data_IF_024361722376
#
_entry.id   IF_024361722376
#
_cell.length_a   1.000
_cell.length_b   1.000
_cell.length_c   1.000
_cell.angle_alpha   90.00
_cell.angle_beta   90.00
_cell.angle_gamma   90.00
#
_symmetry.space_group_name_H-M   'P 1'
#
loop_
_entity.id
_entity.type
_entity.pdbx_description
1 polymer ?
#
# COMPACT_ATOMS: atom_id res chain seq x y z
N UNK A 1 24.16 25.16 -33.86
CA UNK A 1 24.72 23.69 -33.70
C UNK A 1 25.31 22.62 -34.67
N UNK A 2 26.05 21.99 -34.47
CA UNK A 2 26.90 21.52 -35.67
C UNK A 2 25.65 20.57 -36.11
N UNK A 3 26.21 20.20 -37.37
CA UNK A 3 25.29 19.25 -38.01
C UNK A 3 25.65 17.76 -37.81
N UNK A 4 26.65 17.53 -37.91
CA UNK A 4 27.54 16.15 -37.68
C UNK A 4 27.45 16.18 -36.40
N UNK A 5 27.51 16.67 -34.81
CA UNK A 5 27.26 16.71 -33.71
C UNK A 5 25.47 16.45 -33.42
N UNK A 6 24.21 16.67 -33.86
CA UNK A 6 23.22 16.23 -34.11
C UNK A 6 23.12 14.89 -35.22
N UNK A 7 23.77 14.67 -36.04
CA UNK A 7 23.87 13.46 -36.58
C UNK A 7 24.50 12.19 -35.70
N UNK A 8 25.35 12.43 -35.28
CA UNK A 8 25.79 11.48 -34.31
C UNK A 8 25.39 11.51 -32.96
N UNK A 9 24.55 12.49 -32.34
CA UNK A 9 23.93 12.49 -30.98
C UNK A 9 22.28 11.41 -31.64
N UNK A 10 21.57 11.17 -32.98
CA UNK A 10 20.96 10.81 -33.71
C UNK A 10 20.93 9.28 -33.80
N UNK A 11 22.43 8.72 -33.89
CA UNK A 11 22.95 7.41 -34.36
C UNK A 11 22.69 6.42 -33.10
N UNK A 12 22.98 7.17 -31.86
CA UNK A 12 23.15 6.22 -31.14
C UNK A 12 22.08 5.91 -29.94
N UNK A 13 22.29 5.34 -29.32
CA UNK A 13 21.72 4.95 -27.82
C UNK A 13 21.58 6.66 -27.42
N UNK A 14 20.53 7.15 -26.40
CA UNK A 14 20.46 8.54 -25.34
C UNK A 14 21.62 7.99 -24.43
N UNK A 15 22.32 8.97 -24.39
CA UNK A 15 23.52 9.39 -23.59
C UNK A 15 23.11 9.22 -22.02
N UNK A 16 23.17 8.41 -21.18
CA UNK A 16 22.69 8.23 -20.06
C UNK A 16 23.56 7.60 -19.07
N UNK A 17 24.50 8.24 -17.87
CA UNK A 17 25.61 7.70 -17.32
C UNK A 17 24.51 7.57 -15.66
N UNK A 18 25.86 7.39 -14.83
CA UNK A 18 25.47 6.92 -13.27
C UNK A 18 25.00 8.46 -12.51
N UNK A 19 25.74 9.61 -12.89
CA UNK A 19 25.55 10.60 -12.39
C UNK A 19 23.80 11.15 -12.48
N UNK A 20 23.55 10.94 -13.90
CA UNK A 20 21.81 11.51 -14.28
C UNK A 20 21.21 10.64 -13.71
N UNK A 21 21.74 9.23 -13.58
CA UNK A 21 20.41 8.22 -12.54
C UNK A 21 20.52 8.87 -11.45
N UNK A 22 21.46 9.03 -10.77
CA UNK A 22 21.16 10.01 -9.55
C UNK A 22 20.62 10.47 -9.36
N UNK A 23 20.60 11.86 -10.18
CA UNK A 23 19.49 13.17 -10.10
C UNK A 23 18.36 12.90 -10.43
N UNK A 24 17.84 11.80 -11.00
CA UNK A 24 16.85 11.34 -11.18
C UNK A 24 16.29 10.56 -9.89
N UNK A 25 16.77 9.85 -9.76
CA UNK A 25 16.31 9.09 -8.96
C UNK A 25 17.11 9.40 -7.02
N UNK A 26 16.82 10.91 -7.07
CA UNK A 26 17.31 11.54 -5.70
C UNK A 26 16.45 11.15 -4.56
N UNK A 27 15.05 11.86 -5.35
CA UNK A 27 13.46 11.65 -4.33
C UNK A 27 13.55 10.32 -3.93
N UNK A 28 13.76 8.88 -4.63
CA UNK A 28 13.20 7.91 -4.52
C UNK A 28 14.23 7.15 -3.45
N UNK A 29 15.72 7.59 -3.91
CA UNK A 29 17.00 7.33 -2.85
C UNK A 29 16.31 7.73 -1.03
N UNK A 30 15.88 9.04 -1.35
CA UNK A 30 15.93 9.65 0.34
C UNK A 30 15.16 9.05 0.93
N UNK A 31 14.12 8.67 -0.15
CA UNK A 31 13.14 8.08 1.32
C UNK A 31 13.33 6.35 1.44
N UNK A 32 13.83 5.47 0.46
CA UNK A 32 14.21 4.41 0.29
C UNK A 32 15.86 4.12 1.59
N UNK A 33 16.50 4.92 1.46
CA UNK A 33 17.89 4.95 2.18
C UNK A 33 17.60 4.87 3.65
N UNK A 34 16.08 6.68 4.06
CA UNK A 34 16.04 6.80 5.32
C UNK A 34 15.17 6.36 5.93
N UNK A 35 14.52 4.99 5.33
CA UNK A 35 13.22 4.63 5.78
C UNK A 35 13.38 2.78 6.12
N UNK A 36 13.94 2.06 7.25
CA UNK A 36 13.86 1.03 7.77
C UNK A 36 11.98 0.68 7.43
N UNK A 37 11.56 0.88 6.38
CA UNK A 37 10.13 0.21 6.58
C UNK A 37 10.22 -1.36 6.75
N UNK A 38 9.62 -1.18 8.27
CA UNK A 38 9.29 -2.29 8.47
C UNK A 38 9.16 -3.63 7.76
N UNK A 39 10.68 -4.64 8.25
CA UNK A 39 10.35 -5.85 6.96
C UNK A 39 9.19 -6.79 6.84
N UNK A 40 7.96 -6.20 6.64
CA UNK A 40 6.79 -6.85 6.50
C UNK A 40 6.50 -7.75 5.50
N UNK A 41 6.79 -7.15 4.59
CA UNK A 41 6.71 -7.93 3.17
C UNK A 41 7.96 -8.29 2.78
N UNK A 42 8.90 -8.32 3.06
CA UNK A 42 10.54 -8.98 2.99
C UNK A 42 10.24 -10.76 4.18
N UNK A 43 9.47 -10.30 5.03
CA UNK A 43 9.28 -11.42 5.84
C UNK A 43 8.42 -12.19 5.62
N UNK A 44 7.03 -11.61 4.79
CA UNK A 44 6.09 -12.69 4.36
C UNK A 44 6.51 -13.12 3.36
N UNK A 45 7.03 -12.57 2.75
CA UNK A 45 8.34 -13.30 1.23
C UNK A 45 8.79 -14.22 1.37
N UNK A 46 9.46 -14.61 2.49
CA UNK A 46 10.51 -15.30 3.06
C UNK A 46 9.85 -16.15 3.49
N UNK A 47 8.86 -15.61 4.64
CA UNK A 47 7.98 -16.82 5.28
C UNK A 47 6.87 -17.98 4.40
N UNK A 48 6.33 -17.23 3.33
CA UNK A 48 5.76 -17.98 1.74
C UNK A 48 6.60 -18.84 1.25
N UNK A 49 8.18 -18.37 1.37
CA UNK A 49 9.43 -19.05 0.73
C UNK A 49 9.68 -20.46 1.23
N UNK A 50 9.66 -20.21 2.96
CA UNK A 50 9.82 -21.59 3.99
C UNK A 50 9.06 -22.72 3.11
N UNK A 51 7.57 -22.27 3.61
CA UNK A 51 6.82 -23.24 3.87
C UNK A 51 5.99 -23.46 2.05
N UNK A 52 5.91 -22.72 1.42
CA UNK A 52 4.96 -22.66 0.19
C UNK A 52 6.26 -23.10 -1.03
N UNK A 53 6.96 -22.66 -1.48
CA UNK A 53 7.77 -22.38 -2.54
C UNK A 53 8.74 -22.61 -2.77
N UNK A 54 9.57 -22.87 -1.85
CA UNK A 54 11.23 -23.42 -1.68
C UNK A 54 11.76 -22.61 -3.12
N UNK A 55 12.11 -21.61 -3.40
CA UNK A 55 12.31 -20.83 -4.69
C UNK A 55 13.92 -20.11 -3.87
N UNK A 56 14.73 -20.72 -4.83
CA UNK A 56 16.42 -20.32 -4.97
C UNK A 56 16.31 -18.87 -4.25
N UNK A 57 17.38 -18.68 -4.00
CA UNK A 57 17.49 -17.22 -2.88
C UNK A 57 17.73 -15.60 -3.95
N UNK A 58 18.19 -16.15 -5.12
CA UNK A 58 18.16 -15.19 -6.08
C UNK A 58 16.68 -14.84 -6.42
N UNK A 59 16.04 -15.59 -6.93
CA UNK A 59 14.56 -15.40 -6.93
C UNK A 59 13.35 -14.42 -5.63
N UNK A 60 13.64 -14.69 -4.66
CA UNK A 60 13.41 -14.32 -3.22
C UNK A 60 14.19 -13.43 -3.57
N UNK A 61 15.29 -12.60 -3.33
CA UNK A 61 16.26 -11.73 -3.37
C UNK A 61 15.43 -10.82 -4.49
N UNK A 62 15.57 -11.11 -5.70
CA UNK A 62 14.50 -10.31 -6.81
C UNK A 62 13.12 -9.99 -6.57
N UNK A 63 11.94 -10.49 -6.05
CA UNK A 63 10.65 -10.63 -5.35
C UNK A 63 10.78 -9.47 -4.19
N UNK A 64 11.94 -9.28 -3.53
CA UNK A 64 11.75 -8.62 -2.09
C UNK A 64 12.26 -6.85 -2.78
N UNK A 65 13.14 -7.02 -3.70
CA UNK A 65 13.57 -5.79 -4.50
C UNK A 65 12.61 -5.11 -5.24
N UNK A 66 11.75 -5.53 -6.40
CA UNK A 66 11.18 -5.39 -6.62
C UNK A 66 9.64 -4.96 -5.65
N UNK A 67 9.26 -5.70 -4.79
CA UNK A 67 8.07 -5.48 -3.55
C UNK A 67 8.56 -3.98 -2.88
N UNK A 68 9.85 -3.88 -2.34
CA UNK A 68 10.28 -2.37 -1.50
C UNK A 68 10.58 -1.49 -2.44
N UNK A 69 10.92 -1.59 -3.89
CA UNK A 69 11.03 -0.58 -5.19
C UNK A 69 9.31 0.12 -5.76
N UNK A 70 8.61 -0.87 -5.64
CA UNK A 70 7.16 -0.37 -5.57
C UNK A 70 6.42 0.00 -4.50
N UNK A 71 6.56 -1.10 -3.54
CA UNK A 71 5.93 0.15 -2.43
C UNK A 71 6.27 1.45 -1.65
N UNK A 72 8.05 1.27 -2.63
CA UNK A 72 8.37 3.40 -1.63
C UNK A 72 7.91 4.00 -2.97
N UNK A 73 8.08 3.74 -3.88
CA UNK A 73 7.73 4.06 -5.06
C UNK A 73 5.83 4.63 -4.92
N UNK A 74 4.94 3.65 -4.69
CA UNK A 74 3.44 4.02 -3.96
C UNK A 74 3.25 5.05 -3.21
N UNK A 75 4.38 4.91 -2.29
CA UNK A 75 4.14 6.27 -0.96
C UNK A 75 4.48 7.29 -1.14
N UNK A 76 5.61 8.00 -2.25
CA UNK A 76 5.72 8.67 -2.61
C UNK A 76 4.58 9.91 -3.56
N UNK A 77 3.84 9.32 -4.32
CA UNK A 77 3.08 9.18 -4.99
C UNK A 77 1.68 9.52 -3.80
N UNK A 78 1.44 8.73 -3.28
CA UNK A 78 0.43 8.61 -2.21
C UNK A 78 0.61 10.07 -1.48
N UNK A 79 1.67 10.30 -0.90
CA UNK A 79 2.17 11.54 -0.32
C UNK A 79 1.66 12.74 -0.75
N UNK A 80 2.44 13.00 -2.27
CA UNK A 80 1.95 13.66 -2.89
C UNK A 80 0.15 14.17 -2.90
N UNK A 81 -0.30 12.85 -2.99
CA UNK A 81 -1.79 12.65 -3.84
C UNK A 81 -2.89 12.96 -2.34
N UNK A 82 -2.30 12.64 -1.41
CA UNK A 82 -2.92 13.22 -0.15
C UNK A 82 -2.22 14.44 0.99
N UNK A 83 -1.61 14.70 0.03
CA UNK A 83 -0.74 16.50 0.93
C UNK A 83 0.12 16.08 1.77
N UNK A 84 0.30 14.63 2.13
CA UNK A 84 1.31 14.62 3.25
C UNK A 84 2.73 15.43 3.83
N UNK A 85 2.17 15.79 4.91
CA UNK A 85 3.51 16.68 5.18
C UNK A 85 4.75 15.81 6.07
N UNK A 86 4.44 14.68 6.67
CA UNK A 86 5.77 13.51 7.08
C UNK A 86 5.51 12.35 6.31
N UNK A 87 6.68 11.61 6.01
CA UNK A 87 6.13 10.03 6.15
C UNK A 87 7.68 9.70 7.17
N UNK A 88 6.99 8.45 7.69
CA UNK A 88 7.75 7.91 8.92
C UNK A 88 8.69 8.77 10.16
N UNK A 89 8.31 10.26 10.07
CA UNK A 89 9.08 11.11 10.76
C UNK A 89 10.16 11.90 10.11
N UNK A 90 9.88 11.91 8.68
CA UNK A 90 10.68 12.63 7.88
C UNK A 90 9.35 13.77 7.13
N UNK A 91 10.32 14.52 6.49
CA UNK A 91 9.57 15.16 5.79
C UNK A 91 9.26 15.02 4.32
N UNK A 92 8.27 14.85 3.88
CA UNK A 92 7.91 13.96 2.37
C UNK A 92 8.20 14.20 1.13
N UNK A 93 8.78 13.17 0.31
CA UNK A 93 9.77 13.93 -0.76
C UNK A 93 9.61 14.90 -1.43
N UNK A 94 7.86 15.02 -1.83
CA UNK A 94 7.32 16.50 -2.81
C UNK A 94 7.73 17.91 -2.18
N UNK A 95 7.55 18.07 -0.63
CA UNK A 95 8.07 18.95 -0.21
C UNK A 95 9.82 19.78 0.19
N UNK A 96 10.68 18.29 -0.19
CA UNK A 96 12.08 18.41 0.01
C UNK A 96 12.69 18.61 -1.72
N UNK A 97 12.01 17.66 -2.89
CA UNK A 97 12.33 17.83 -4.16
C UNK A 97 11.54 18.46 -5.24
N UNK A 98 9.99 18.71 -4.81
CA UNK A 98 9.23 19.45 -5.36
C UNK A 98 8.17 18.34 -5.79
N UNK A 99 6.64 18.81 -6.46
CA UNK A 99 6.05 17.76 -6.73
C UNK A 99 6.57 17.05 -8.11
N UNK A 100 6.82 17.93 -9.01
CA UNK A 100 7.29 17.05 -10.51
C UNK A 100 8.06 16.35 -10.29
N UNK A 101 9.70 16.92 -9.77
CA UNK A 101 11.04 15.85 -8.97
C UNK A 101 10.12 14.07 -8.92
N UNK A 102 9.49 14.26 -8.08
CA UNK A 102 9.02 13.33 -6.69
C UNK A 102 8.54 12.52 -8.01
N UNK A 103 7.60 12.81 -8.26
CA UNK A 103 6.47 12.66 -9.14
C UNK A 103 7.22 11.72 -10.45
N UNK A 104 7.87 11.98 -11.01
CA UNK A 104 8.63 12.09 -12.45
C UNK A 104 9.57 10.41 -11.50
N UNK A 105 10.23 10.60 -10.41
CA UNK A 105 11.24 9.87 -9.49
C UNK A 105 10.36 8.24 -9.53
N UNK A 106 9.23 8.65 -8.53
CA UNK A 106 8.58 7.68 -8.35
C UNK A 106 7.57 6.60 -9.23
N UNK A 107 7.45 7.44 -10.63
CA UNK A 107 6.84 6.66 -11.73
C UNK A 107 8.04 5.99 -12.35
N UNK A 108 9.00 6.41 -12.47
CA UNK A 108 10.88 5.87 -13.12
C UNK A 108 10.61 4.85 -12.58
N UNK A 109 10.52 4.42 -11.07
CA UNK A 109 10.80 3.82 -10.21
C UNK A 109 9.95 2.91 -10.44
N UNK A 110 8.81 2.74 -10.74
CA UNK A 110 7.94 1.37 -11.26
C UNK A 110 7.70 0.91 -12.62
N UNK A 111 8.68 1.91 -13.39
CA UNK A 111 9.01 1.01 -14.87
C UNK A 111 10.49 0.04 -14.26
N UNK A 112 11.33 0.79 -13.69
CA UNK A 112 12.47 0.03 -13.05
C UNK A 112 12.28 -1.35 -12.38
N UNK A 113 10.92 -1.56 -11.68
CA UNK A 113 10.43 -2.94 -11.26
C UNK A 113 10.33 -3.25 -12.29
N UNK A 114 9.76 -2.78 -13.07
CA UNK A 114 9.48 -4.04 -14.49
C UNK A 114 10.85 -4.53 -15.24
N UNK A 115 11.61 -2.98 -15.10
CA UNK A 115 12.57 -3.95 -16.19
C UNK A 115 13.55 -4.70 -15.31
N UNK A 116 13.69 -4.79 -13.82
CA UNK A 116 14.68 -5.87 -13.08
C UNK A 116 13.99 -7.25 -13.65
N UNK A 117 12.67 -7.51 -13.72
CA UNK A 117 12.14 -8.34 -13.85
C UNK A 117 12.31 -9.07 -15.32
N UNK A 118 12.25 -7.88 -16.23
CA UNK A 118 12.72 -8.73 -17.51
C UNK A 118 13.49 -8.94 -17.52
N UNK A 119 14.73 -8.28 -17.51
CA UNK A 119 16.48 -8.00 -17.13
C UNK A 119 16.84 -10.02 -16.56
N UNK A 120 16.00 -9.65 -15.29
CA UNK A 120 16.43 -11.33 -14.98
C UNK A 120 16.01 -12.43 -15.58
N UNK A 121 15.21 -12.56 -16.57
CA UNK A 121 14.07 -13.59 -17.09
C UNK A 121 14.51 -13.23 -18.59
N UNK A 122 15.27 -12.40 -18.73
CA UNK A 122 15.91 -12.38 -20.57
C UNK A 122 17.05 -13.29 -20.64
N UNK A 123 17.87 -13.84 -20.28
CA UNK A 123 17.99 -15.90 -20.58
C UNK A 123 17.17 -16.80 -20.65
N UNK A 124 16.24 -16.91 -20.34
CA UNK A 124 14.96 -17.96 -20.35
C UNK A 124 15.05 -18.56 -21.49
N UNK A 125 14.78 -19.93 -21.89
CA UNK A 125 14.50 -20.54 -23.21
C UNK A 125 13.80 -19.68 -23.99
N UNK A 126 13.34 -19.56 -25.22
CA UNK A 126 12.28 -18.78 -25.96
C UNK A 126 11.24 -19.09 -26.00
N UNK A 127 10.97 -20.33 -25.56
CA UNK A 127 9.66 -21.10 -25.01
C UNK A 127 9.02 -21.13 -23.88
N UNK A 128 9.42 -20.41 -22.73
CA UNK A 128 9.09 -20.03 -21.87
C UNK A 128 8.43 -19.02 -21.73
N UNK A 129 7.22 -18.87 -21.17
CA UNK A 129 5.74 -18.38 -21.05
C UNK A 129 5.96 -17.34 -20.05
N UNK A 130 6.85 -18.01 -19.14
CA UNK A 130 6.63 -17.05 -17.54
C UNK A 130 6.94 -15.53 -18.06
N UNK A 131 7.92 -15.26 -18.63
CA UNK A 131 8.18 -13.58 -18.71
C UNK A 131 6.80 -12.92 -19.34
N UNK A 132 5.90 -13.58 -20.04
CA UNK A 132 4.51 -13.00 -20.59
C UNK A 132 3.96 -12.85 -19.25
N UNK A 133 3.90 -14.04 -18.28
CA UNK A 133 2.99 -14.26 -16.93
C UNK A 133 3.21 -13.06 -16.08
N UNK A 134 4.50 -13.32 -16.00
CA UNK A 134 5.34 -12.34 -14.94
C UNK A 134 4.97 -10.81 -15.79
N UNK A 135 4.40 -10.04 -16.82
CA UNK A 135 4.76 -8.67 -17.43
C UNK A 135 3.00 -9.26 -16.82
N UNK A 136 1.99 -10.03 -17.38
CA UNK A 136 0.41 -10.02 -17.34
C UNK A 136 0.18 -9.45 -15.89
N UNK A 137 1.18 -10.11 -15.08
CA UNK A 137 0.66 -10.18 -13.39
C UNK A 137 0.81 -8.62 -12.71
N UNK A 138 2.08 -8.40 -13.05
CA UNK A 138 2.69 -7.17 -12.99
C UNK A 138 1.66 -6.05 -13.47
N UNK A 139 1.03 -6.12 -14.65
CA UNK A 139 0.07 -4.99 -14.89
C UNK A 139 -1.08 -5.18 -14.85
N UNK A 140 -2.12 -6.56 -14.11
CA UNK A 140 -3.10 -6.61 -13.66
C UNK A 140 -2.81 -5.96 -12.02
N UNK A 141 -1.88 -6.40 -11.09
CA UNK A 141 -1.81 -5.42 -9.87
C UNK A 141 -1.62 -4.64 -9.62
N UNK A 142 -0.60 -3.68 -10.71
CA UNK A 142 -0.44 -2.36 -10.97
C UNK A 142 -1.92 -1.60 -11.09
N UNK A 143 -2.59 -1.98 -12.15
CA UNK A 143 -3.91 -1.89 -12.32
C UNK A 143 -4.91 -1.75 -11.40
N UNK A 144 -5.45 -2.93 -10.40
CA UNK A 144 -6.08 -2.89 -9.32
C UNK A 144 -5.61 -1.60 -8.51
N UNK A 145 -3.85 -1.80 -8.20
CA UNK A 145 -3.21 -0.94 -7.32
C UNK A 145 -4.10 1.03 -7.37
N UNK A 146 -4.44 1.17 -8.62
CA UNK A 146 -4.22 2.25 -9.39
C UNK A 146 -6.05 2.79 -9.26
N UNK A 147 -6.92 1.47 -9.43
CA UNK A 147 -8.45 1.40 -9.28
C UNK A 147 -8.30 2.00 -7.80
N UNK A 148 -7.78 1.02 -7.18
CA UNK A 148 -8.40 1.37 -5.71
C UNK A 148 -7.73 2.76 -5.16
N UNK A 149 -6.79 2.98 -5.55
CA UNK A 149 -6.24 4.45 -5.05
C UNK A 149 -7.24 5.49 -5.84
N UNK A 150 -7.60 5.55 -7.02
CA UNK A 150 -8.48 6.41 -7.40
C UNK A 150 -9.72 6.20 -7.06
N UNK A 151 -10.25 5.35 -6.48
CA UNK A 151 -11.45 5.02 -6.24
C UNK A 151 -11.50 6.40 -4.66
N UNK A 152 -10.09 5.70 -3.81
CA UNK A 152 -9.99 6.25 -2.41
C UNK A 152 -10.28 8.33 -2.83
N UNK A 153 -9.44 7.98 -3.71
CA UNK A 153 -9.61 9.89 -4.14
C UNK A 153 -10.52 10.32 -4.48
N UNK A 154 -11.35 9.80 -4.91
CA UNK A 154 -12.90 10.04 -5.76
C UNK A 154 -13.51 9.74 -4.87
N UNK A 155 -13.51 9.16 -3.64
CA UNK A 155 -14.37 9.42 -2.47
C UNK A 155 -14.11 10.86 -2.06
N UNK A 156 -12.87 10.84 -1.47
CA UNK A 156 -11.89 11.95 -0.71
C UNK A 156 -12.60 13.42 -1.38
N UNK A 157 -12.26 13.79 -2.73
CA UNK A 157 -12.52 15.30 -2.96
C UNK A 157 -13.59 14.87 -3.62
N UNK A 158 -14.22 13.93 -4.22
CA UNK A 158 -15.39 14.82 -5.26
C UNK A 158 -16.96 13.76 -4.55
N UNK A 159 -17.15 12.79 -3.74
CA UNK A 159 -18.13 11.77 -2.79
C UNK A 159 -18.62 12.38 -1.70
N UNK A 160 -16.93 13.38 -1.08
CA UNK A 160 -17.35 14.03 0.24
C UNK A 160 -18.64 15.39 0.14
N UNK A 161 -18.90 15.79 -1.43
CA UNK A 161 -19.93 16.43 -1.78
C UNK A 161 -21.43 15.96 -2.20
N UNK A 162 -21.64 14.52 -1.81
CA UNK A 162 -22.83 13.87 -2.51
C UNK A 162 -23.08 13.06 -1.21
N UNK A 163 -23.99 13.20 -0.16
CA UNK A 163 -24.53 12.79 1.24
C UNK A 163 -24.66 11.19 0.48
N UNK A 164 -25.84 10.97 -0.45
CA UNK A 164 -26.14 9.75 -0.82
C UNK A 164 -25.02 8.60 -1.59
N UNK A 165 -24.31 9.10 -1.53
CA UNK A 165 -23.22 8.09 -2.43
C UNK A 165 -21.96 7.92 -0.98
N UNK A 166 -22.10 8.34 0.08
CA UNK A 166 -21.13 7.62 1.09
C UNK A 166 -20.86 6.25 1.23
N UNK A 167 -19.20 5.62 1.02
CA UNK A 167 -19.30 4.31 0.54
C UNK A 167 -19.77 3.53 2.16
N UNK A 168 -20.14 2.53 2.04
CA UNK A 168 -20.57 1.09 2.43
C UNK A 168 -19.12 0.94 3.12
N UNK A 169 -19.37 -0.43 4.22
CA UNK A 169 -17.83 -1.23 4.80
C UNK A 169 -17.81 -1.78 3.50
N UNK A 170 -19.04 -2.89 2.88
CA UNK A 170 -18.33 -3.48 1.45
C UNK A 170 -17.96 -2.99 0.38
N UNK A 171 -17.80 -1.50 0.31
CA UNK A 171 -17.44 -1.00 -1.05
C UNK A 171 -16.20 -0.72 -0.62
N UNK A 172 -15.68 0.00 0.59
CA UNK A 172 -14.02 0.24 2.02
C UNK A 172 -13.33 -1.47 0.88
N UNK A 173 -14.12 -2.32 1.58
CA UNK A 173 -13.27 -3.39 1.40
C UNK A 173 -12.80 -3.87 -0.08
N UNK A 174 -13.81 -3.89 -0.82
CA UNK A 174 -13.82 -3.72 -1.99
C UNK A 174 -12.70 -3.08 -2.59
N UNK A 175 -12.66 -1.07 -2.18
CA UNK A 175 -11.38 -0.84 -2.51
C UNK A 175 -10.08 -1.33 -2.09
N UNK A 176 -10.20 -1.59 -1.09
CA UNK A 176 -8.58 -1.65 -0.06
C UNK A 176 -8.21 -3.10 -0.93
N UNK A 177 -8.97 -3.76 -1.05
CA UNK A 177 -8.67 -5.00 -1.95
C UNK A 177 -7.73 -4.84 -3.14
N UNK A 178 -8.16 -3.46 -3.91
CA UNK A 178 -7.63 -2.82 -5.17
C UNK A 178 -6.23 -2.26 -4.56
N UNK A 179 -6.30 -1.51 -3.51
CA UNK A 179 -5.42 -0.29 -3.54
C UNK A 179 -4.25 -1.41 -2.65
N UNK A 180 -4.37 -2.04 -1.33
CA UNK A 180 -3.95 -2.67 -0.56
C UNK A 180 -3.20 -4.02 -0.85
N UNK A 181 -4.23 -4.52 -1.24
CA UNK A 181 -4.27 -6.22 -1.98
C UNK A 181 -3.70 -6.22 -2.93
N UNK A 182 -3.64 -5.19 -4.14
CA UNK A 182 -2.78 -5.23 -5.53
C UNK A 182 -1.56 -5.69 -5.07
N UNK A 183 -0.57 -5.19 -4.16
CA UNK A 183 0.88 -5.19 -4.16
C UNK A 183 1.65 -6.29 -3.37
N UNK A 184 0.36 -6.91 -2.44
CA UNK A 184 0.68 -8.17 -1.75
C UNK A 184 0.03 -9.15 -2.71
N UNK A 185 -0.98 -9.64 -3.48
CA UNK A 185 -0.72 -10.22 -4.73
C UNK A 185 -0.14 -10.65 -5.96
N UNK A 186 0.58 -9.46 -6.43
CA UNK A 186 1.45 -9.02 -6.96
C UNK A 186 2.92 -9.89 -6.37
N UNK A 187 3.07 -9.97 -5.23
CA UNK A 187 4.61 -10.50 -4.46
C UNK A 187 3.98 -12.13 -5.36
N UNK A 188 3.23 -12.69 -4.54
CA UNK A 188 2.33 -14.78 -4.14
C UNK A 188 2.44 -14.60 -5.55
N UNK A 189 1.67 -13.84 -6.53
CA UNK A 189 2.21 -14.54 -7.76
C UNK A 189 2.94 -14.26 -8.40
N UNK A 190 4.04 -13.47 -8.56
CA UNK A 190 5.52 -13.48 -8.97
C UNK A 190 5.91 -14.70 -8.11
N UNK A 191 6.09 -15.80 -7.22
CA UNK A 191 6.64 -16.28 -6.24
C UNK A 191 6.00 -17.74 -6.94
N UNK A 192 4.74 -17.36 -7.26
CA UNK A 192 3.97 -18.75 -7.95
C UNK A 192 4.56 -18.88 -9.38
N UNK A 193 5.06 -17.42 -9.99
CA UNK A 193 5.46 -18.52 -11.64
C UNK A 193 6.59 -18.82 -11.74
N UNK A 194 7.63 -18.77 -10.41
CA UNK A 194 8.63 -19.44 -10.29
C UNK A 194 8.45 -20.97 -9.74
N UNK A 195 8.27 -21.52 -9.65
CA UNK A 195 7.61 -22.64 -9.11
C UNK A 195 7.77 -23.93 -10.22
N UNK A 196 7.99 -24.65 -10.13
CA UNK A 196 8.50 -26.16 -11.06
C UNK A 196 7.09 -26.45 -11.33
N UNK A 197 6.59 -27.09 -12.50
CA UNK A 197 5.50 -27.37 -13.04
C UNK A 197 5.05 -29.05 -11.99
N UNK A 198 5.46 -29.40 -11.65
CA UNK A 198 6.05 -30.82 -11.20
C UNK A 198 5.25 -30.29 -9.50
N UNK A 199 6.32 -29.43 -8.57
CA UNK A 199 5.38 -29.16 -7.71
C UNK A 199 4.53 -27.73 -7.32
N UNK A 200 3.68 -27.95 -8.35
CA UNK A 200 2.77 -26.90 -8.46
C UNK A 200 1.53 -27.45 -7.71
N UNK A 201 0.68 -26.95 -6.61
CA UNK A 201 -0.58 -26.90 -5.94
C UNK A 201 -0.92 -25.93 -6.49
N UNK A 202 -2.13 -26.21 -7.49
CA UNK A 202 -3.27 -24.85 -7.84
C UNK A 202 -4.29 -24.34 -6.55
N UNK A 203 -4.64 -25.20 -5.87
CA UNK A 203 -5.69 -25.34 -5.13
C UNK A 203 -4.61 -24.24 -3.77
N UNK A 204 -2.99 -24.94 -3.30
CA UNK A 204 -2.42 -23.78 -2.27
C UNK A 204 -2.33 -22.43 -3.17
N UNK A 205 -2.41 -22.59 -4.27
CA UNK A 205 -1.76 -21.27 -5.10
C UNK A 205 -3.13 -20.18 -4.64
N UNK A 206 -4.15 -20.58 -5.08
CA UNK A 206 -5.60 -19.92 -4.86
C UNK A 206 -5.46 -19.56 -3.07
N UNK A 207 -5.43 -20.47 -2.41
CA UNK A 207 -5.49 -20.06 -0.73
C UNK A 207 -4.95 -18.87 -0.59
N UNK A 208 -3.22 -18.87 -1.22
CA UNK A 208 -2.20 -18.55 -0.31
C UNK A 208 -2.67 -16.58 -1.35
N UNK A 209 -3.52 -16.72 -2.16
CA UNK A 209 -4.14 -15.35 -3.04
C UNK A 209 -4.86 -14.84 -2.33
N UNK A 210 -5.89 -15.86 -1.95
CA UNK A 210 -7.10 -15.55 -1.04
C UNK A 210 -6.61 -14.88 0.93
N UNK A 211 -5.27 -15.64 1.27
CA UNK A 211 -4.61 -15.02 2.44
C UNK A 211 -4.59 -13.93 2.43
N UNK A 212 -3.42 -13.44 1.01
CA UNK A 212 -3.34 -11.71 0.88
C UNK A 212 -3.86 -10.89 0.71
N UNK A 213 -5.05 -11.28 0.18
CA UNK A 213 -6.11 -10.84 0.19
C UNK A 213 -7.37 -9.82 1.50
N UNK A 214 -7.25 -11.12 2.26
CA UNK A 214 -7.34 -10.50 4.08
C UNK A 214 -6.20 -9.90 4.67
N UNK A 215 -5.18 -10.80 4.38
CA UNK A 215 -4.23 -9.72 4.90
C UNK A 215 -4.60 -8.06 4.34
N UNK A 216 -4.33 -7.60 3.56
CA UNK A 216 -4.27 -6.82 2.56
C UNK A 216 -5.58 -5.90 3.79
N UNK A 217 -6.63 -5.98 3.63
CA UNK A 217 -7.83 -5.38 4.12
C UNK A 217 -6.97 -5.31 5.48
N UNK A 218 -6.65 -6.53 6.68
CA UNK A 218 -6.46 -6.48 8.07
C UNK A 218 -5.78 -5.34 7.84
N UNK A 219 -4.39 -5.03 7.24
CA UNK A 219 -3.23 -4.13 7.19
C UNK A 219 -3.82 -2.40 6.73
N UNK A 220 -5.01 -2.40 6.12
CA UNK A 220 -5.67 -1.41 6.13
C UNK A 220 -6.13 -0.62 7.29
N UNK A 221 -7.16 -2.02 7.46
CA UNK A 221 -8.15 -1.55 8.35
C UNK A 221 -7.24 -0.93 9.75
N UNK A 222 -6.69 -1.55 10.12
CA UNK A 222 -5.18 -1.54 11.16
C UNK A 222 -4.73 -0.03 11.24
N UNK A 223 -4.20 0.27 9.65
CA UNK A 223 -3.59 1.23 9.63
C UNK A 223 -4.46 2.43 9.68
N UNK A 224 -5.40 2.58 9.09
CA UNK A 224 -6.74 3.44 9.43
C UNK A 224 -7.13 3.91 10.75
N UNK A 225 -6.70 3.07 11.63
CA UNK A 225 -7.14 2.89 13.72
C UNK A 225 -5.99 3.91 13.81
N UNK A 226 -4.58 3.49 13.81
CA UNK A 226 -3.83 3.86 13.72
C UNK A 226 -3.63 5.08 14.13
N UNK A 227 -4.06 5.66 12.67
CA UNK A 227 -4.01 7.10 12.22
C UNK A 227 -4.28 7.79 13.29
N UNK A 228 -5.83 7.33 13.58
CA UNK A 228 -6.60 8.17 14.50
C UNK A 228 -6.35 8.09 15.80
N UNK A 229 -5.93 7.29 16.36
CA UNK A 229 -5.33 6.67 17.83
C UNK A 229 -4.12 6.93 18.62
N UNK A 230 -2.91 7.10 17.31
CA UNK A 230 -1.59 7.12 17.41
C UNK A 230 -1.12 9.07 17.87
N UNK A 231 -1.69 9.11 18.90
CA UNK A 231 -1.01 10.50 19.63
C UNK A 231 -0.04 10.85 20.14
N UNK A 232 0.90 11.69 19.81
CA UNK A 232 2.06 11.79 21.04
C UNK A 232 1.56 13.27 21.56
N UNK A 233 2.62 13.66 21.95
CA UNK A 233 2.30 15.44 22.53
C UNK A 233 2.80 16.46 21.34
N UNK A 234 4.12 15.82 20.67
CA UNK A 234 4.50 16.43 19.65
C UNK A 234 3.27 16.12 18.68
N UNK A 235 2.79 15.17 17.96
CA UNK A 235 1.95 15.55 17.22
C UNK A 235 1.12 16.03 16.95
N UNK A 236 0.42 15.84 18.59
CA UNK A 236 -1.05 16.92 19.09
C UNK A 236 -0.38 18.67 18.77
N UNK A 237 0.45 18.91 19.37
CA UNK A 237 0.90 20.63 19.63
C UNK A 237 1.42 20.70 17.84
N UNK A 238 2.20 20.01 17.05
CA UNK A 238 2.33 20.18 15.76
C UNK A 238 0.73 20.46 14.75
N UNK A 239 -0.37 19.49 14.98
CA UNK A 239 -1.60 19.56 14.43
C UNK A 239 -1.16 17.97 13.90
N UNK A 240 -0.42 17.41 13.85
CA UNK A 240 0.09 16.45 12.98
C UNK A 240 -0.50 15.24 13.38
N UNK A 241 -1.71 15.31 13.56
CA UNK A 241 -2.68 13.58 14.63
C UNK A 241 -3.71 13.63 13.65
N UNK A 242 -4.20 12.33 13.38
CA UNK A 242 -5.32 12.22 12.84
C UNK A 242 -5.50 12.83 11.55
N UNK A 243 -4.48 12.54 10.49
CA UNK A 243 -4.30 13.10 9.44
C UNK A 243 -4.85 12.57 8.31
N UNK A 244 -5.87 11.60 8.57
CA UNK A 244 -6.72 11.13 7.75
C UNK A 244 -7.83 12.10 7.63
N UNK A 245 -8.26 12.40 9.12
CA UNK A 245 -9.54 14.05 9.29
C UNK A 245 -9.13 14.92 8.26
N UNK A 246 -7.77 15.49 8.07
CA UNK A 246 -7.50 16.97 7.43
C UNK A 246 -7.56 16.32 5.91
N UNK A 247 -7.30 14.89 5.47
CA UNK A 247 -6.48 14.71 4.25
C UNK A 247 -8.38 14.53 3.57
N UNK A 248 -9.33 14.26 4.79
CA UNK A 248 -10.99 14.07 4.54
C UNK A 248 -11.10 13.10 3.81
N UNK A 249 -10.41 11.83 4.26
CA UNK A 249 -10.29 10.68 3.66
C UNK A 249 -11.32 10.07 4.02
N UNK A 250 -11.91 8.68 3.67
CA UNK A 250 -13.18 7.59 3.87
C UNK A 250 -12.60 6.64 4.66
N UNK A 251 -11.68 6.48 5.60
CA UNK A 251 -10.86 5.87 6.58
C UNK A 251 -12.03 4.98 6.92
N UNK A 252 -11.19 3.27 7.51
CA UNK A 252 -12.20 2.51 8.09
C UNK A 252 -13.23 3.00 9.26
N UNK A 253 -12.79 3.26 10.08
CA UNK A 253 -13.38 4.17 11.24
C UNK A 253 -14.45 5.45 11.10
N UNK A 254 -14.19 5.84 9.73
CA UNK A 254 -14.82 7.72 9.56
C UNK A 254 -16.04 6.82 9.06
N UNK A 255 -15.89 5.86 8.27
CA UNK A 255 -17.33 5.07 6.95
C UNK A 255 -18.05 4.89 7.91
N UNK A 256 -17.71 4.11 9.30
CA UNK A 256 -18.64 3.31 10.20
C UNK A 256 -19.28 4.53 10.80
N UNK A 257 -18.69 5.83 11.44
CA UNK A 257 -19.02 6.89 12.07
C UNK A 257 -19.98 7.64 11.30
N UNK A 258 -19.39 7.65 9.95
CA UNK A 258 -21.01 8.63 9.48
C UNK A 258 -21.92 7.69 8.96
N UNK A 259 -22.07 6.54 8.32
CA UNK A 259 -23.46 5.74 8.52
C UNK A 259 -23.98 5.80 9.71
N UNK A 260 -23.61 5.74 10.59
CA UNK A 260 -24.11 5.50 12.33
C UNK A 260 -25.09 6.81 12.09
N UNK A 261 -23.87 8.06 11.73
CA UNK A 261 -25.29 9.22 11.98
C UNK A 261 -26.06 9.44 10.87
N UNK A 262 -26.11 8.87 9.98
CA UNK A 262 -27.15 8.67 8.58
C UNK A 262 -28.22 7.92 9.30
N UNK A 263 -27.73 6.59 9.95
CA UNK A 263 -28.54 5.92 10.02
C UNK A 263 -29.90 6.23 11.69
N UNK A 264 -29.00 7.06 12.50
CA UNK A 264 -29.61 7.28 13.67
C UNK A 264 -29.71 8.74 14.31
N UNK A 265 -29.37 9.39 13.69
CA UNK A 265 -29.21 10.80 14.18
C UNK A 265 -29.63 12.07 13.18
N UNK A 266 -29.83 11.06 11.65
CA UNK A 266 -30.00 12.35 10.83
C UNK A 266 -29.36 13.60 10.74
N UNK A 267 -27.79 13.38 11.29
CA UNK A 267 -26.58 14.21 11.37
C UNK A 267 -25.89 14.27 10.34
N UNK A 268 -24.46 15.24 10.06
CA UNK A 268 -23.96 15.36 9.46
C UNK A 268 -22.56 15.37 9.95
N UNK A 269 -22.46 15.25 11.42
CA UNK A 269 -21.16 16.47 11.87
C UNK A 269 -19.88 15.67 11.51
N UNK A 270 -19.61 14.34 11.17
CA UNK A 270 -18.40 13.79 11.28
C UNK A 270 -18.25 14.20 9.30
N UNK A 271 -19.19 14.25 8.54
CA UNK A 271 -19.14 14.29 7.33
C UNK A 271 -18.57 15.97 6.64
N UNK A 272 -19.57 16.96 7.76
CA UNK A 272 -18.89 18.29 7.12
C UNK A 272 -17.75 18.56 7.83
N UNK A 273 -17.17 18.10 8.72
CA UNK A 273 -15.64 18.23 9.45
C UNK A 273 -14.31 17.77 8.17
N UNK A 274 -14.77 16.37 7.63
CA UNK A 274 -14.33 16.24 6.55
C UNK A 274 -14.10 16.87 5.43
N UNK A 275 -15.34 17.33 4.85
CA UNK A 275 -15.30 18.57 3.97
C UNK A 275 -14.64 19.64 3.81
N UNK A 276 -14.49 20.15 5.28
CA UNK A 276 -13.79 21.67 5.64
C UNK A 276 -12.13 21.08 5.51
N UNK A 277 -11.42 19.69 5.65
CA UNK A 277 -10.21 19.24 5.54
C UNK A 277 -9.26 20.43 6.76
N UNK A 278 -9.62 19.82 7.76
CA UNK A 278 -9.74 20.86 9.24
C UNK A 278 -8.07 20.73 9.45
N UNK A 279 -7.12 21.59 9.92
CA UNK A 279 -5.81 21.45 10.73
C UNK A 279 -6.26 21.71 11.94
N UNK A 280 -7.24 22.32 12.29
CA UNK A 280 -7.66 22.74 13.75
C UNK A 280 -7.89 21.99 14.79
N UNK A 281 -6.78 21.50 15.34
CA UNK A 281 -6.57 20.43 16.70
C UNK A 281 -8.07 20.03 17.65
N UNK A 282 -8.75 20.90 17.66
CA UNK A 282 -9.83 21.15 18.69
C UNK A 282 -10.51 20.34 17.73
N UNK A 283 -11.18 21.12 16.58
CA UNK A 283 -11.87 20.37 15.62
C UNK A 283 -11.99 18.90 15.50
N UNK A 284 -10.62 18.53 15.04
CA UNK A 284 -10.20 16.67 15.07
C UNK A 284 -10.71 16.38 16.26
N UNK A 285 -10.16 16.70 17.59
CA UNK A 285 -10.23 16.35 18.66
C UNK A 285 -12.23 15.86 19.41
N UNK A 286 -12.92 17.07 18.26
CA UNK A 286 -14.30 16.14 18.97
C UNK A 286 -14.42 15.27 17.77
N UNK A 287 -14.32 15.31 16.30
CA UNK A 287 -14.62 14.28 15.48
C UNK A 287 -13.97 12.44 16.43
N UNK A 288 -12.91 12.52 16.41
CA UNK A 288 -12.51 11.67 17.85
C UNK A 288 -13.10 11.46 18.81
N UNK A 289 -13.42 12.27 19.87
CA UNK A 289 -14.51 11.92 20.46
C UNK A 289 -15.45 11.13 20.62
N UNK A 290 -16.31 11.78 19.40
CA UNK A 290 -17.81 11.17 18.62
C UNK A 290 -17.47 9.85 18.12
N UNK A 291 -16.44 9.49 17.48
CA UNK A 291 -16.32 7.59 16.87
C UNK A 291 -15.73 7.10 18.23
N UNK A 292 -15.18 7.83 19.27
CA UNK A 292 -14.82 6.87 20.65
C UNK A 292 -16.10 6.50 21.47
N UNK A 293 -16.95 7.93 21.81
CA UNK A 293 -18.04 7.82 22.52
C UNK A 293 -20.17 7.81 22.16
N UNK A 294 -19.90 8.33 21.11
CA UNK A 294 -21.07 8.54 20.67
C UNK A 294 -21.42 7.26 19.30
N UNK A 295 -20.57 6.97 17.99
CA UNK A 295 -20.77 6.09 17.29
C UNK A 295 -20.37 4.77 17.59
N UNK A 296 -18.89 4.67 18.98
CA UNK A 296 -18.20 3.78 19.18
C UNK A 296 -17.28 2.96 17.58
N UNK A 297 -17.74 3.76 16.94
CA UNK A 297 -16.35 3.19 15.71
C UNK A 297 -15.35 2.79 15.89
N UNK A 298 -14.16 3.32 16.70
CA UNK A 298 -13.25 2.93 17.10
C UNK A 298 -13.19 1.91 18.00
N UNK A 299 -14.23 1.56 18.49
CA UNK A 299 -14.17 0.20 19.14
C UNK A 299 -14.48 -1.06 18.26
N UNK A 300 -15.36 -0.73 17.14
CA UNK A 300 -15.63 -1.64 16.19
C UNK A 300 -14.64 -1.44 15.16
N UNK A 301 -13.78 -0.70 14.61
CA UNK A 301 -12.29 -1.00 14.30
C UNK A 301 -12.07 -1.73 15.08
N UNK A 302 -11.67 -1.59 15.91
CA UNK A 302 -10.88 -3.02 17.12
C UNK A 302 -11.19 -3.63 16.96
N UNK A 303 -12.71 -4.25 17.27
CA UNK A 303 -12.95 -5.80 16.90
C UNK A 303 -12.89 -5.95 16.03
N UNK A 304 -13.27 -5.49 14.69
CA UNK A 304 -12.94 -6.01 13.45
C UNK A 304 -11.81 -6.08 12.64
N UNK A 305 -10.82 -5.57 13.31
CA UNK A 305 -9.16 -6.22 13.44
C UNK A 305 -8.86 -7.31 13.87
N UNK A 306 -9.43 -7.55 15.08
CA UNK A 306 -9.43 -9.18 15.63
C UNK A 306 -10.17 -9.66 14.98
N UNK A 307 -11.43 -9.76 14.43
CA UNK A 307 -12.22 -10.26 13.65
C UNK A 307 -11.22 -11.22 12.22
N UNK A 308 -10.86 -10.14 11.51
CA UNK A 308 -10.27 -10.17 10.26
C UNK A 308 -8.98 -11.35 10.55
N UNK A 309 -8.47 -10.84 11.84
CA UNK A 309 -7.15 -11.63 12.55
C UNK A 309 -7.42 -12.77 12.17
N UNK A 310 -8.53 -12.86 13.64
CA UNK A 310 -8.70 -14.81 13.65
C UNK A 310 -8.98 -15.64 12.91
N UNK A 311 -9.79 -14.78 11.68
CA UNK A 311 -10.29 -15.50 10.54
C UNK A 311 -9.22 -15.79 9.83
N UNK A 312 -8.33 -15.26 9.21
CA UNK A 312 -7.26 -15.62 8.73
C UNK A 312 -6.21 -16.55 9.42
N UNK A 313 -5.94 -16.87 11.14
CA UNK A 313 -5.84 -17.56 11.59
C UNK A 313 -6.34 -19.11 11.53
N UNK A 314 -7.66 -18.66 11.72
CA UNK A 314 -8.67 -19.75 11.76
C UNK A 314 -8.51 -20.92 10.18
N UNK A 315 -8.69 -19.89 8.93
CA UNK A 315 -8.83 -20.74 7.97
C UNK A 315 -7.60 -20.74 7.07
N UNK A 316 -6.72 -20.59 7.50
CA UNK A 316 -5.19 -20.66 6.56
C UNK A 316 -4.29 -20.83 7.84
N UNK A 317 -3.98 -21.06 8.98
CA UNK A 317 -2.89 -21.21 9.63
C UNK A 317 -3.68 -22.39 11.07
N UNK A 318 -3.94 -23.11 10.58
CA UNK A 318 -4.24 -23.74 11.61
C UNK A 318 -3.86 -24.75 12.35
N UNK A 319 -2.55 -25.28 11.41
CA UNK A 319 -1.33 -25.93 11.68
C UNK A 319 -0.26 -25.05 12.77
N UNK A 320 -0.39 -24.53 14.18
CA UNK A 320 0.31 -23.78 14.97
C UNK A 320 1.41 -23.69 14.87
N UNK A 321 2.89 -25.04 14.68
CA UNK A 321 4.21 -25.52 14.65
C UNK A 321 4.11 -25.12 12.94
N UNK A 322 3.90 -25.36 12.00
CA UNK A 322 4.06 -24.95 10.44
C UNK A 322 4.36 -23.17 10.32
N UNK A 323 2.79 -22.77 10.89
CA UNK A 323 2.77 -21.17 10.98
C UNK A 323 2.69 -20.57 11.79
N UNK A 324 4.10 -20.75 13.12
CA UNK A 324 4.31 -20.38 14.33
C UNK A 324 4.53 -19.07 13.49
N UNK A 325 5.30 -18.24 12.93
CA UNK A 325 5.93 -17.11 12.53
C UNK A 325 4.91 -16.02 11.76
N UNK A 326 4.11 -16.86 10.98
CA UNK A 326 3.13 -16.16 10.34
C UNK A 326 1.69 -15.51 11.10
N UNK A 327 1.89 -17.06 12.19
CA UNK A 327 0.64 -16.64 13.63
C UNK A 327 1.26 -15.25 14.43
N UNK A 328 2.19 -14.63 14.42
CA UNK A 328 3.49 -13.77 15.29
C UNK A 328 3.06 -12.79 14.58
N UNK A 329 3.12 -12.59 13.06
CA UNK A 329 3.02 -11.82 12.53
C UNK A 329 1.66 -10.68 12.50
N UNK A 330 0.93 -12.01 12.34
CA UNK A 330 -0.83 -11.74 12.68
C UNK A 330 -1.07 -11.28 13.82
N UNK A 331 -0.44 -11.63 15.10
CA UNK A 331 -0.75 -11.56 16.10
C UNK A 331 -0.10 -9.90 16.53
N UNK A 332 0.93 -9.41 15.97
CA UNK A 332 1.48 -8.00 15.91
C UNK A 332 0.38 -6.87 15.61
N UNK A 333 0.22 -7.66 14.43
CA UNK A 333 -1.00 -6.51 13.08
C UNK A 333 -2.38 -6.29 14.10
N UNK A 334 -2.62 -7.52 15.01
CA UNK A 334 -3.68 -6.88 15.69
C UNK A 334 -3.59 -6.46 16.99
N UNK A 335 -2.31 -6.75 17.65
CA UNK A 335 -2.47 -6.62 19.47
C UNK A 335 -1.04 -5.55 19.20
N UNK A 336 -0.59 -5.31 18.29
CA UNK A 336 0.88 -4.13 18.48
C UNK A 336 1.67 -5.08 19.52
N UNK A 337 2.11 -5.62 19.54
CA UNK A 337 2.93 -6.44 20.31
C UNK A 337 4.43 -6.80 19.72
#
# INVERSE_FOLDING_TARGET
MNEKLLDEICCNAPLWNKDLEELVTRPYNYLSNNTSGKNFRTLLIKNFNEIYYHLPPDKVELICLVAEKLHNASLIIDDIEDNSEQRRGLKTCHLVYGIAGSLNSANYAYFEALQLLIDYNKLIDRNDLRLLTIIKIFNEELLNLHRGQGLDIYWRDYMIRVKDLIPKEIDYYNMVMNKTGGLFRLIIKLMQCYIRPEEENIKQNEENVHFCNLLGILYQVKDDYLNLIETTEVSINKGTFAEDITEGKFSFPIIHGINYELERENSSFIYNILRSKTKNPETKRKVLDYLKNESKSLDYTKDKIIEIGELIKKKYLSDTKKFQKLIQIIDKLIYGK
#
